data_IF_070560381316
#
_entry.id   IF_070560381316
#
_cell.length_a   1.000
_cell.length_b   1.000
_cell.length_c   1.000
_cell.angle_alpha   90.00
_cell.angle_beta   90.00
_cell.angle_gamma   90.00
#
_symmetry.space_group_name_H-M   'P 1'
#
loop_
_entity.id
_entity.type
_entity.pdbx_description
1 polymer ?
#
# COMPACT_ATOMS: atom_id res chain seq x y z
N UNK A 1 5.46 -11.12 28.56
CA UNK A 1 5.75 -10.61 27.19
C UNK A 1 4.90 -9.51 26.94
N UNK A 2 5.24 -8.48 26.55
CA UNK A 2 4.45 -7.28 26.54
C UNK A 2 3.73 -7.55 25.07
N UNK A 3 2.32 -7.74 24.65
CA UNK A 3 1.60 -7.95 23.59
C UNK A 3 1.40 -6.71 22.84
N UNK A 4 2.07 -6.31 21.60
CA UNK A 4 2.32 -5.05 21.23
C UNK A 4 1.73 -5.21 19.96
N UNK A 5 0.81 -4.32 19.64
CA UNK A 5 0.08 -4.65 18.80
C UNK A 5 0.49 -3.24 17.73
N UNK A 6 0.59 -3.42 16.65
CA UNK A 6 0.78 -2.48 15.30
C UNK A 6 -0.34 -2.09 14.40
N UNK A 7 0.25 -0.90 13.77
CA UNK A 7 -0.80 -0.41 12.74
C UNK A 7 -0.45 -1.35 11.61
N UNK A 8 -0.82 -0.88 10.42
CA UNK A 8 -0.81 -1.92 9.34
C UNK A 8 0.52 -1.24 8.73
N UNK A 9 0.59 0.06 8.56
CA UNK A 9 2.21 1.09 8.05
C UNK A 9 3.19 0.49 9.08
N UNK A 10 3.04 0.21 10.09
CA UNK A 10 3.94 0.06 11.12
C UNK A 10 4.75 -1.61 11.16
N UNK A 11 3.60 -2.66 10.77
CA UNK A 11 3.74 -3.70 10.40
C UNK A 11 4.35 -3.73 9.55
N UNK A 12 3.88 -3.62 8.06
CA UNK A 12 4.71 -3.24 6.76
C UNK A 12 5.91 -3.10 6.74
N UNK A 13 6.75 -2.18 7.36
CA UNK A 13 8.16 -1.29 7.67
C UNK A 13 8.65 -2.64 8.42
N UNK A 14 8.03 -3.07 9.92
CA UNK A 14 8.66 -4.44 10.55
C UNK A 14 8.58 -5.09 9.78
N UNK A 15 8.09 -6.12 8.86
CA UNK A 15 8.04 -7.10 7.48
C UNK A 15 9.18 -6.84 6.38
N UNK A 16 9.47 -5.12 6.41
CA UNK A 16 9.97 -4.88 4.99
C UNK A 16 9.30 -5.32 3.96
N UNK A 17 7.74 -4.97 3.84
CA UNK A 17 6.89 -4.94 2.78
C UNK A 17 6.23 -4.00 2.63
N UNK A 18 5.03 -3.90 1.42
CA UNK A 18 4.56 -2.57 1.12
C UNK A 18 2.95 -3.12 2.21
N UNK A 19 2.25 -1.27 2.59
CA UNK A 19 1.06 -2.17 3.05
C UNK A 19 0.07 -2.27 2.48
N UNK A 20 0.06 -2.60 1.09
CA UNK A 20 -0.56 -3.40 0.28
C UNK A 20 -0.33 -4.59 -0.29
N UNK A 21 0.91 -5.29 0.06
CA UNK A 21 0.74 -6.61 0.31
C UNK A 21 0.66 -7.14 1.68
N UNK A 22 0.64 -6.26 2.91
CA UNK A 22 0.64 -7.34 3.85
C UNK A 22 -1.58 -7.09 3.98
N UNK A 23 -2.08 -5.80 3.15
CA UNK A 23 -3.50 -6.09 3.67
C UNK A 23 -3.73 -7.32 2.03
N UNK A 24 -3.18 -7.94 1.62
CA UNK A 24 -3.32 -9.07 0.72
C UNK A 24 -2.80 -10.28 1.43
N UNK A 25 -1.86 -10.30 2.21
CA UNK A 25 -1.39 -11.39 2.96
C UNK A 25 -2.30 -11.84 4.26
N UNK A 26 -2.93 -10.43 4.89
CA UNK A 26 -4.19 -10.61 5.35
C UNK A 26 -5.34 -10.99 4.94
N UNK A 27 -5.71 -10.55 3.61
CA UNK A 27 -7.00 -11.07 2.90
C UNK A 27 -6.72 -12.83 2.65
N UNK A 28 -5.60 -13.19 2.22
CA UNK A 28 -5.31 -14.60 1.88
C UNK A 28 -5.12 -15.08 3.33
N UNK A 29 -5.42 -15.13 4.52
CA UNK A 29 -5.15 -15.42 5.69
C UNK A 29 -3.42 -15.94 6.54
N UNK A 30 -2.91 -15.54 5.65
CA UNK A 30 -1.62 -15.37 5.88
C UNK A 30 -0.97 -14.49 7.32
N UNK A 31 -1.38 -13.82 7.26
CA UNK A 31 -1.04 -12.65 8.15
C UNK A 31 -2.75 -12.82 9.59
N UNK A 32 -2.46 -12.51 10.86
CA UNK A 32 -3.66 -12.59 11.16
C UNK A 32 -3.93 -10.85 11.12
N UNK A 33 -4.73 -10.57 11.34
CA UNK A 33 -5.28 -9.08 11.43
C UNK A 33 -6.55 -9.53 12.15
N UNK A 34 -6.31 -8.15 13.43
CA UNK A 34 -7.49 -7.91 14.80
C UNK A 34 -7.84 -6.90 14.27
N UNK A 35 -9.03 -6.96 14.18
CA UNK A 35 -10.40 -5.70 14.36
C UNK A 35 -10.65 -5.20 15.55
N UNK A 36 -9.76 -3.97 15.94
CA UNK A 36 -10.03 -3.49 17.24
C UNK A 36 -11.32 -1.86 17.18
N UNK A 37 -12.12 -2.25 17.85
CA UNK A 37 -13.37 -1.66 17.88
C UNK A 37 -14.29 -1.77 16.63
N UNK A 38 -13.90 -2.81 15.82
CA UNK A 38 -14.72 -3.30 14.85
C UNK A 38 -14.09 -2.38 13.14
N UNK A 39 -13.00 -1.14 13.39
CA UNK A 39 -13.30 -0.55 12.94
C UNK A 39 -10.98 -0.67 12.23
N UNK A 40 -10.74 -0.94 13.54
CA UNK A 40 -9.08 -0.77 13.02
C UNK A 40 -8.35 -1.92 12.93
N UNK A 41 -7.76 -1.60 12.02
CA UNK A 41 -6.94 -3.34 11.90
C UNK A 41 -5.75 -3.18 12.60
N UNK A 42 -5.47 -3.94 13.23
CA UNK A 42 -3.98 -4.19 14.12
C UNK A 42 -3.77 -5.66 13.59
N UNK A 43 -2.09 -5.75 13.91
CA UNK A 43 -1.25 -6.74 13.45
C UNK A 43 -0.58 -6.88 15.17
N UNK A 44 -0.18 -7.78 15.73
CA UNK A 44 0.37 -8.31 16.83
C UNK A 44 1.88 -8.74 16.52
N UNK A 45 2.25 -8.54 16.88
CA UNK A 45 4.21 -9.12 16.84
C UNK A 45 3.95 -9.96 16.27
N UNK A 46 3.94 -10.93 18.17
CA UNK A 46 4.41 -12.21 17.67
C UNK A 46 4.00 -13.41 16.59
N UNK A 47 2.43 -12.75 15.92
CA UNK A 47 1.74 -13.42 14.76
C UNK A 47 2.90 -13.07 13.39
N UNK A 48 3.12 -11.96 13.18
CA UNK A 48 4.62 -11.43 12.54
C UNK A 48 5.76 -12.19 12.65
N UNK A 49 5.95 -12.40 13.43
CA UNK A 49 7.10 -13.00 14.04
C UNK A 49 7.26 -14.40 13.49
N UNK A 50 5.73 -15.74 13.84
CA UNK A 50 5.21 -16.19 13.15
C UNK A 50 5.60 -16.21 11.58
N UNK A 51 5.09 -15.42 10.85
CA UNK A 51 5.14 -15.66 9.87
C UNK A 51 6.39 -15.70 9.42
N UNK A 52 7.42 -14.47 9.70
CA UNK A 52 8.58 -14.51 9.11
C UNK A 52 9.69 -15.57 9.77
N UNK A 53 9.16 -16.45 10.63
CA UNK A 53 9.99 -17.79 10.95
C UNK A 53 9.63 -18.99 10.49
N UNK A 54 8.16 -18.89 9.93
CA UNK A 54 7.75 -19.91 9.24
C UNK A 54 8.44 -20.14 7.68
N UNK A 55 9.20 -19.17 8.01
CA UNK A 55 10.07 -19.36 5.95
C UNK A 55 9.00 -18.73 4.70
N UNK A 56 9.65 -17.61 4.60
CA UNK A 56 9.54 -17.09 3.00
C UNK A 56 9.59 -17.80 2.22
N UNK A 57 7.96 -18.55 1.74
CA UNK A 57 8.46 -19.67 0.75
C UNK A 57 6.14 -19.18 0.20
N UNK A 58 6.48 -17.91 -0.53
CA UNK A 58 6.07 -17.14 -1.68
C UNK A 58 5.42 -15.88 -1.60
N UNK A 59 6.96 -15.18 -1.90
CA UNK A 59 6.76 -13.80 -1.46
C UNK A 59 7.80 -13.36 -2.29
N UNK A 60 8.76 -13.95 -2.82
CA UNK A 60 9.65 -13.96 -4.18
C UNK A 60 9.22 -13.41 -5.24
N UNK A 61 8.87 -12.16 -5.31
CA UNK A 61 8.89 -11.10 -6.56
C UNK A 61 9.53 -10.52 -5.14
N UNK A 62 11.09 -10.43 -5.52
CA UNK A 62 11.96 -9.75 -5.43
C UNK A 62 11.39 -8.18 -6.28
N UNK A 63 11.24 -7.50 -5.12
CA UNK A 63 10.75 -5.85 -5.58
C UNK A 63 11.67 -5.73 -6.37
N UNK A 64 11.25 -5.31 -7.36
CA UNK A 64 12.11 -4.61 -8.18
C UNK A 64 12.14 -3.27 -7.77
N UNK A 65 13.08 -2.78 -7.37
CA UNK A 65 13.10 -1.27 -6.83
C UNK A 65 13.42 -0.55 -7.97
N UNK A 66 12.67 -0.55 -8.56
CA UNK A 66 12.29 0.42 -9.51
C UNK A 66 11.76 1.33 -8.78
N UNK A 67 12.15 2.50 -9.21
CA UNK A 67 11.69 4.12 -8.64
C UNK A 67 10.42 4.53 -9.09
N UNK A 68 9.56 3.09 -9.63
CA UNK A 68 7.95 3.52 -10.46
C UNK A 68 6.67 3.01 -9.62
N UNK A 69 7.01 2.57 -8.09
CA UNK A 69 6.00 2.47 -7.49
C UNK A 69 5.39 3.65 -6.94
N UNK A 70 6.75 4.32 -6.39
CA UNK A 70 6.40 5.79 -6.01
C UNK A 70 5.66 6.48 -7.46
N UNK A 71 5.65 6.31 -8.43
CA UNK A 71 4.91 7.11 -9.21
C UNK A 71 3.55 6.57 -9.48
N UNK A 72 3.05 5.65 -9.23
CA UNK A 72 2.16 4.53 -9.32
C UNK A 72 0.93 4.88 -8.17
N UNK A 73 2.08 5.32 -6.84
CA UNK A 73 0.96 6.02 -5.75
C UNK A 73 0.79 7.56 -5.78
N UNK A 74 2.00 8.04 -6.76
CA UNK A 74 1.78 9.57 -7.39
C UNK A 74 0.39 9.73 -7.96
N UNK A 75 0.39 9.16 -9.00
CA UNK A 75 -0.65 8.98 -9.80
C UNK A 75 -2.40 8.54 -9.56
N UNK A 76 -2.14 7.50 -8.22
CA UNK A 76 -3.60 7.24 -7.96
C UNK A 76 -4.14 8.44 -6.68
N UNK A 77 -3.11 9.20 -6.12
CA UNK A 77 -3.66 9.89 -5.29
C UNK A 77 -3.83 11.42 -5.71
N UNK A 78 -3.13 11.83 -6.83
CA UNK A 78 -3.33 12.91 -7.75
C UNK A 78 -4.43 12.71 -9.35
N UNK A 79 -5.09 11.43 -9.09
CA UNK A 79 -6.18 10.96 -9.92
C UNK A 79 -6.64 12.74 -10.73
N UNK A 80 -7.49 13.17 -9.52
CA UNK A 80 -8.33 14.60 -9.71
C UNK A 80 -7.73 15.46 -10.63
N UNK A 81 -6.18 15.53 -10.46
CA UNK A 81 -5.30 16.67 -10.57
C UNK A 81 -4.80 16.28 -12.19
N UNK A 82 -4.60 15.20 -12.49
CA UNK A 82 -4.62 14.82 -13.67
C UNK A 82 -5.48 15.27 -14.36
N UNK A 83 -6.77 14.42 -14.25
CA UNK A 83 -8.08 14.61 -15.12
C UNK A 83 -8.37 16.82 -15.16
N UNK A 84 -8.42 17.08 -14.30
CA UNK A 84 -8.23 18.72 -14.41
C UNK A 84 -7.19 19.18 -15.27
N UNK A 85 -6.15 18.84 -15.08
CA UNK A 85 -5.15 19.50 -16.03
C UNK A 85 -5.27 19.12 -17.62
N UNK A 86 -5.89 17.67 -17.95
CA UNK A 86 -6.32 17.14 -19.28
C UNK A 86 -7.76 18.17 -19.49
N UNK A 87 -8.23 18.53 -18.49
CA UNK A 87 -9.81 19.09 -19.32
C UNK A 87 -9.18 21.11 -19.49
N UNK A 88 -7.82 21.16 -18.72
CA UNK A 88 -7.66 22.32 -18.68
C UNK A 88 -6.56 22.90 -20.00
N UNK A 89 -6.35 21.61 -20.32
CA UNK A 89 -5.56 21.97 -21.52
C UNK A 89 -6.55 21.70 -22.93
N UNK A 90 -6.97 20.99 -22.69
CA UNK A 90 -8.23 20.78 -24.12
C UNK A 90 -8.70 22.17 -24.04
N UNK A 91 -9.60 22.78 -22.98
CA UNK A 91 -10.00 24.13 -22.96
C UNK A 91 -8.69 25.41 -23.34
N UNK A 92 -7.30 25.01 -23.11
CA UNK A 92 -6.13 26.16 -23.88
C UNK A 92 -6.68 26.03 -25.28
N UNK A 93 -6.13 24.63 -25.60
CA UNK A 93 -6.22 24.10 -27.34
C UNK A 93 -7.08 24.90 -28.05
N UNK A 94 -8.50 24.81 -27.64
CA UNK A 94 -9.32 25.43 -28.06
C UNK A 94 -9.29 27.22 -28.42
N UNK A 95 -8.56 27.40 -27.22
CA UNK A 95 -8.84 28.86 -27.07
C UNK A 95 -7.10 29.37 -28.23
N UNK A 96 -6.72 28.90 -28.19
CA UNK A 96 -5.20 29.26 -29.07
C UNK A 96 -5.89 28.62 -30.36
N UNK A 97 -6.36 27.74 -30.33
CA UNK A 97 -6.17 26.98 -32.55
C UNK A 97 -7.53 27.90 -32.82
N UNK A 98 -8.29 28.97 -32.15
CA UNK A 98 -9.12 29.96 -33.09
C UNK A 98 -8.97 30.89 -33.06
N UNK A 99 -7.73 31.93 -32.65
CA UNK A 99 -7.23 33.10 -32.70
C UNK A 99 -8.67 33.53 -33.88
#
# INVERSE_FOLDING_TARGET
MMKRFLTSKEAADYLGITENELIDLSRANQIIAYKIGGIYTRFKVDDLEIYRRKGVTKGSKKHNNGHFDNIIDFFYFNDFYIYSSIIIAVLLYFIFKNP
#
